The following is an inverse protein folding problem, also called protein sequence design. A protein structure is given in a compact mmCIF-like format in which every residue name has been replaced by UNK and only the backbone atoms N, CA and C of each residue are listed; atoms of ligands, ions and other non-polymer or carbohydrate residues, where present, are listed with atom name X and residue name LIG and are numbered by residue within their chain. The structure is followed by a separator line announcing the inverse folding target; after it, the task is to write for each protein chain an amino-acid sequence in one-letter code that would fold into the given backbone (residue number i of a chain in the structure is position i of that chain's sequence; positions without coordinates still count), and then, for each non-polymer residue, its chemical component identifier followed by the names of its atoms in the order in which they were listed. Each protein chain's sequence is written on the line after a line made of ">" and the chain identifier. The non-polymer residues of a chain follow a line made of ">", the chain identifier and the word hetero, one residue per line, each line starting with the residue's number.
data_IF_191119082392
#
_entry.id   IF_191119082392
#
_cell.length_a   1.000
_cell.length_b   1.000
_cell.length_c   1.000
_cell.angle_alpha   90.00
_cell.angle_beta   90.00
_cell.angle_gamma   90.00
#
_symmetry.space_group_name_H-M   'P 1'
#
loop_
_entity.id
_entity.type
_entity.pdbx_description
1 polymer ?
#
# COMPACT_ATOMS: atom_id res chain seq x y z
N UNK A 1 -4.60 3.57 -13.63
CA UNK A 1 -4.27 4.38 -12.71
C UNK A 1 -2.63 4.90 -13.39
N UNK A 2 -2.12 5.73 -13.34
CA UNK A 2 -0.98 6.14 -13.31
C UNK A 2 0.23 6.34 -12.23
N UNK A 3 1.32 5.05 -12.01
CA UNK A 3 2.02 5.14 -10.50
C UNK A 3 3.38 6.28 -10.91
N UNK A 4 3.80 7.50 -10.63
CA UNK A 4 4.81 8.03 -10.23
C UNK A 4 5.62 8.05 -9.16
N UNK A 5 6.58 6.94 -9.69
CA UNK A 5 7.70 6.64 -8.70
C UNK A 5 8.86 7.76 -8.50
N UNK A 6 8.97 8.73 -7.70
CA UNK A 6 9.90 9.51 -7.63
C UNK A 6 11.55 9.36 -8.01
N UNK A 7 11.21 9.12 -9.51
CA UNK A 7 12.21 10.01 -10.21
C UNK A 7 12.05 10.28 -11.85
N UNK A 8 11.03 9.87 -12.21
CA UNK A 8 10.81 9.48 -13.89
C UNK A 8 9.18 9.05 -14.01
N UNK A 9 8.66 9.56 -14.69
CA UNK A 9 7.30 9.24 -15.75
C UNK A 9 7.20 7.83 -16.19
N UNK A 10 7.34 6.55 -15.77
CA UNK A 10 7.40 5.69 -16.69
C UNK A 10 6.79 4.58 -16.14
N UNK A 11 5.82 3.78 -16.64
CA UNK A 11 5.25 2.61 -16.04
C UNK A 11 3.69 3.29 -15.92
N UNK A 12 3.09 2.35 -17.04
CA UNK A 12 1.30 2.08 -16.43
C UNK A 12 1.39 1.23 -15.94
N UNK A 13 0.40 0.35 -14.57
CA UNK A 13 0.60 -0.91 -14.04
C UNK A 13 -0.90 -0.37 -13.27
N UNK A 14 -1.85 -1.82 -13.83
CA UNK A 14 -3.18 -2.35 -13.34
C UNK A 14 -2.96 -2.53 -11.96
N UNK A 15 -4.47 -2.06 -11.43
CA UNK A 15 -5.04 -2.21 -9.45
C UNK A 15 -5.33 -3.67 -9.45
N UNK A 16 -4.53 -4.85 -9.12
CA UNK A 16 -4.92 -6.21 -8.82
C UNK A 16 -5.61 -6.24 -7.76
N UNK A 17 -5.40 -5.14 -6.81
CA UNK A 17 -6.36 -5.37 -5.62
C UNK A 17 -6.32 -4.25 -4.69
N UNK A 18 -7.42 -3.84 -4.19
CA UNK A 18 -7.47 -2.29 -2.66
C UNK A 18 -8.10 -3.52 -1.92
N UNK A 19 -7.56 -3.73 -0.73
CA UNK A 19 -7.90 -4.09 1.04
C UNK A 19 -7.85 -2.91 1.78
N UNK A 20 -9.23 -2.61 2.53
CA UNK A 20 -8.97 -1.59 3.51
C UNK A 20 -8.54 -2.45 4.95
N UNK A 21 -7.94 -1.74 5.72
CA UNK A 21 -7.03 -2.43 6.72
C UNK A 21 -8.21 -1.59 7.93
N UNK A 22 -9.00 -2.77 8.72
CA UNK A 22 -9.44 -2.62 10.08
C UNK A 22 -8.37 -1.51 10.79
N UNK A 23 -9.73 -0.56 11.50
CA UNK A 23 -8.40 0.00 12.85
C UNK A 23 -9.45 -0.97 13.99
N UNK A 24 -8.44 -1.03 14.94
CA UNK A 24 -9.41 -1.43 16.08
C UNK A 24 -8.70 -0.83 17.59
N UNK A 25 -9.43 -0.73 18.80
CA UNK A 25 -9.55 -0.30 19.61
C UNK A 25 -8.96 -1.47 20.88
N UNK A 26 -8.03 -1.45 21.62
CA UNK A 26 -8.19 -2.48 23.01
C UNK A 26 -8.81 -1.91 23.72
N UNK A 27 -9.83 -2.90 24.21
CA UNK A 27 -10.59 -2.26 25.26
C UNK A 27 -10.36 -3.60 26.76
N UNK A 28 -10.08 -3.15 27.64
CA UNK A 28 -9.59 -3.87 29.01
C UNK A 28 -11.43 -4.43 29.48
N UNK A 29 -11.38 -5.38 29.80
CA UNK A 29 -12.87 -5.97 30.50
C UNK A 29 -12.65 -6.00 31.76
N UNK A 30 -14.27 -6.27 32.90
CA UNK A 30 -14.46 -6.25 34.28
C UNK A 30 -13.52 -7.44 34.40
N UNK A 31 -13.08 -8.38 34.05
CA UNK A 31 -12.47 -9.85 34.46
C UNK A 31 -11.03 -9.56 33.93
N UNK A 32 -10.07 -8.39 33.67
CA UNK A 32 -8.96 -8.34 33.57
C UNK A 32 -8.68 -8.26 32.04
N UNK A 33 -9.18 -9.37 31.23
CA UNK A 33 -9.10 -9.72 30.32
C UNK A 33 -9.05 -8.64 28.93
N UNK A 34 -8.10 -8.57 27.66
CA UNK A 34 -8.35 -7.41 26.62
C UNK A 34 -9.06 -8.07 25.81
N UNK A 35 -9.69 -7.28 24.69
CA UNK A 35 -10.62 -7.79 23.74
C UNK A 35 -10.06 -6.41 22.22
N UNK A 36 -9.98 -6.96 21.61
CA UNK A 36 -10.07 -6.20 20.10
C UNK A 36 -11.67 -5.53 19.53
N UNK A 37 -11.95 -4.35 19.48
CA UNK A 37 -13.45 -3.62 19.18
C UNK A 37 -13.47 -3.08 18.17
N UNK A 38 -13.64 -3.09 16.75
CA UNK A 38 -13.80 -1.64 15.76
C UNK A 38 -13.86 -0.17 16.70
N UNK A 39 -12.70 0.63 15.90
CA UNK A 39 -12.74 1.63 16.52
C UNK A 39 -13.76 3.18 16.43
N UNK A 40 -14.60 2.79 17.84
CA UNK A 40 -15.97 4.30 17.58
C UNK A 40 -15.43 5.43 17.49
N UNK A 41 -14.71 5.97 16.94
CA UNK A 41 -13.84 7.32 16.47
C UNK A 41 -14.59 7.84 15.73
N UNK A 42 -15.38 8.87 15.37
CA UNK A 42 -15.84 9.40 14.36
C UNK A 42 -15.02 10.20 13.49
N UNK A 43 -14.17 10.67 13.76
CA UNK A 43 -13.16 11.38 13.08
C UNK A 43 -12.46 10.44 12.13
N UNK A 44 -12.27 8.99 12.46
CA UNK A 44 -11.83 7.72 11.81
C UNK A 44 -12.16 7.37 10.17
N UNK A 45 -13.74 7.93 10.78
CA UNK A 45 -14.96 7.76 9.07
C UNK A 45 -14.15 8.60 8.26
N UNK A 46 -13.11 9.87 8.43
CA UNK A 46 -12.36 10.58 7.08
C UNK A 46 -11.15 10.14 6.46
N UNK A 47 -10.79 8.89 7.87
CA UNK A 47 -9.20 8.45 7.04
C UNK A 47 -9.35 7.17 6.80
N UNK A 48 -8.49 6.29 5.89
CA UNK A 48 -8.44 4.95 5.43
C UNK A 48 -7.18 4.40 5.69
N UNK A 49 -6.90 3.18 5.77
CA UNK A 49 -5.63 2.58 6.09
C UNK A 49 -5.79 1.65 4.70
N UNK A 50 -5.04 1.38 4.13
CA UNK A 50 -5.50 0.30 2.35
C UNK A 50 -4.01 -0.29 2.57
N UNK A 51 -4.01 -1.01 2.00
CA UNK A 51 -3.30 -2.16 1.05
C UNK A 51 -3.57 -2.27 -0.41
N UNK A 52 -2.58 -1.44 -1.40
CA UNK A 52 -2.81 -1.30 -2.68
C UNK A 52 -2.14 -2.25 -3.14
N UNK A 53 -2.75 -3.47 -4.17
CA UNK A 53 -1.57 -4.47 -4.91
C UNK A 53 -1.61 -3.78 -6.50
N UNK A 54 -0.64 -3.91 -6.96
CA UNK A 54 -0.14 -3.31 -8.22
C UNK A 54 0.83 -4.35 -9.18
N UNK A 55 -0.17 -4.58 -9.82
CA UNK A 55 0.39 -5.85 -11.13
C UNK A 55 0.83 -5.28 -12.35
N UNK A 56 2.32 -5.11 -12.86
CA UNK A 56 2.59 -4.99 -14.42
C UNK A 56 4.03 -5.72 -14.46
N UNK A 57 4.50 -5.39 -15.99
CA UNK A 57 5.46 -5.94 -16.82
C UNK A 57 6.77 -5.51 -15.66
N UNK A 58 7.68 -6.22 -14.89
CA UNK A 58 8.79 -5.54 -14.25
C UNK A 58 10.01 -6.57 -14.96
N UNK A 59 11.49 -5.84 -15.15
CA UNK A 59 12.37 -6.82 -15.39
C UNK A 59 13.32 -7.00 -14.31
N UNK A 60 13.63 -8.08 -14.67
CA UNK A 60 14.12 -8.96 -13.23
C UNK A 60 15.38 -9.23 -13.75
N UNK A 61 16.32 -8.53 -12.95
CA UNK A 61 17.47 -8.77 -12.95
C UNK A 61 18.21 -9.54 -11.46
N UNK A 62 19.39 -10.45 -11.37
CA UNK A 62 20.17 -10.79 -10.23
C UNK A 62 20.24 -10.89 -9.37
N UNK A 63 19.85 -8.96 -9.25
CA UNK A 63 19.59 -8.22 -7.98
C UNK A 63 18.24 -7.74 -7.72
N UNK A 64 17.45 -7.51 -8.49
CA UNK A 64 16.71 -6.48 -8.10
C UNK A 64 15.46 -7.24 -9.55
N UNK A 65 13.88 -6.70 -8.83
CA UNK A 65 12.78 -6.18 -9.73
C UNK A 65 13.08 -5.02 -9.73
N UNK A 66 12.87 -4.52 -11.39
CA UNK A 66 13.23 -3.22 -11.88
C UNK A 66 11.87 -3.07 -12.40
N UNK A 67 11.00 -1.68 -12.01
CA UNK A 67 9.60 -1.55 -12.59
C UNK A 67 10.54 0.52 -13.16
N UNK A 68 10.11 0.73 -13.82
CA UNK A 68 9.97 2.40 -14.72
C UNK A 68 11.50 2.62 -14.16
N UNK A 69 12.79 1.63 -14.33
CA UNK A 69 13.81 2.25 -13.83
C UNK A 69 14.40 2.44 -12.44
N UNK A 70 13.31 1.56 -12.05
CA UNK A 70 13.31 1.81 -10.15
C UNK A 70 13.41 0.65 -10.01
N UNK A 71 14.72 0.33 -9.11
CA UNK A 71 14.41 -1.05 -7.95
C UNK A 71 13.28 -1.33 -7.23
N UNK A 72 12.44 -2.05 -7.07
CA UNK A 72 11.30 -2.58 -6.35
C UNK A 72 11.68 -3.08 -4.84
N UNK A 73 11.70 -2.53 -3.81
CA UNK A 73 12.02 -2.68 -3.11
C UNK A 73 11.33 -2.64 -1.42
N UNK A 74 11.26 -3.67 -0.28
CA UNK A 74 10.50 -2.89 0.56
C UNK A 74 11.05 -2.04 1.25
N UNK A 75 10.15 -1.15 1.81
CA UNK A 75 10.67 0.40 2.24
C UNK A 75 10.87 1.33 1.43
N UNK A 76 10.89 1.18 -0.32
CA UNK A 76 11.09 2.37 -0.76
C UNK A 76 9.87 3.54 -0.63
N UNK A 77 9.73 4.26 -0.89
CA UNK A 77 8.82 5.56 -0.69
C UNK A 77 8.46 5.75 -2.32
N UNK A 78 7.19 5.67 -2.76
CA UNK A 78 6.33 5.35 -3.76
C UNK A 78 5.01 6.37 -3.87
N UNK A 79 4.99 7.06 -5.33
CA UNK A 79 3.88 8.07 -5.02
C UNK A 79 2.59 7.40 -6.50
N UNK A 80 1.37 7.12 -5.73
CA UNK A 80 0.44 6.90 -6.42
C UNK A 80 -0.13 7.60 -7.15
N UNK A 81 -0.67 8.34 -8.85
CA UNK A 81 -1.56 9.62 -9.30
C UNK A 81 -2.46 9.04 -9.40
N UNK A 82 -3.64 8.73 -8.80
CA UNK A 82 -4.90 9.06 -9.58
C UNK A 82 -5.22 10.22 -10.31
N UNK A 83 -6.43 10.11 -10.69
CA UNK A 83 -7.34 11.31 -11.64
C UNK A 83 -7.15 12.66 -10.49
N UNK A 84 -7.68 12.17 -8.90
CA UNK A 84 -7.76 12.81 -8.30
C UNK A 84 -7.37 13.28 -7.00
N UNK A 85 -6.44 12.52 -6.88
CA UNK A 85 -5.58 12.31 -5.89
C UNK A 85 -4.05 11.77 -6.00
N UNK A 86 -3.46 12.12 -5.27
CA UNK A 86 -1.72 11.77 -5.20
C UNK A 86 -1.00 10.95 -3.97
N UNK A 87 -0.99 9.30 -3.60
CA UNK A 87 -0.75 8.94 -2.64
C UNK A 87 0.70 8.77 -2.53
N UNK A 88 1.18 9.54 -0.86
CA UNK A 88 2.48 8.72 -0.89
C UNK A 88 2.85 7.84 0.01
N UNK A 89 3.40 6.43 -0.34
CA UNK A 89 2.97 5.17 0.44
C UNK A 89 4.86 4.73 0.53
N UNK A 90 4.97 3.99 0.96
CA UNK A 90 5.91 2.68 0.91
C UNK A 90 5.88 1.43 0.51
N UNK A 91 6.71 0.80 -0.01
CA UNK A 91 6.34 -0.85 -1.12
C UNK A 91 6.20 -1.61 0.29
N UNK A 92 5.63 -2.19 0.76
CA UNK A 92 5.52 -3.24 1.77
C UNK A 92 5.57 -4.65 1.48
N UNK A 93 5.43 -4.71 0.10
CA UNK A 93 5.91 -6.14 -0.70
C UNK A 93 5.79 -6.09 -2.16
N UNK A 94 6.66 -6.89 -2.50
CA UNK A 94 7.25 -7.57 -3.87
C UNK A 94 6.93 -9.11 -4.18
N UNK A 95 6.06 -9.57 -5.21
CA UNK A 95 6.12 -10.88 -5.54
C UNK A 95 6.51 -10.72 -7.31
N UNK A 96 7.47 -11.72 -7.56
CA UNK A 96 7.33 -12.30 -9.13
C UNK A 96 6.02 -13.51 -9.52
N UNK A 97 5.19 -13.39 -10.30
CA UNK A 97 4.22 -13.99 -10.74
C UNK A 97 5.27 -15.17 -12.11
N UNK A 98 4.72 -16.20 -11.57
CA UNK A 98 5.42 -17.54 -12.32
C UNK A 98 4.68 -17.62 -13.87
#
# INVERSE_FOLDING_TARGET
>A
MRIIIRNQPYGKVDVKSVQRLPRSVATPQPDGSIKSFPDPRPELDFTIDMMITLEGDAQVNDNAVVFGNNKMKIGNPVSIEGLTYRINTSIVGVRILE
#
